data_IF_070339390582
#
_entry.id   IF_070339390582
#
_cell.length_a   1.000
_cell.length_b   1.000
_cell.length_c   1.000
_cell.angle_alpha   90.00
_cell.angle_beta   90.00
_cell.angle_gamma   90.00
#
_symmetry.space_group_name_H-M   'P 1'
#
loop_
_entity.id
_entity.type
_entity.pdbx_description
1 polymer ?
#
# COMPACT_ATOMS: atom_id res chain seq x y z
N UNK A 1 48.44 -9.92 -19.77
CA UNK A 1 47.76 -10.98 -19.99
C UNK A 1 46.38 -10.51 -18.96
N UNK A 2 46.24 -10.35 -18.28
CA UNK A 2 44.45 -10.22 -17.55
C UNK A 2 43.53 -9.16 -18.19
N UNK A 3 44.03 -8.12 -18.73
CA UNK A 3 43.19 -7.50 -19.41
C UNK A 3 42.13 -7.93 -20.56
N UNK A 4 43.43 -8.86 -21.37
CA UNK A 4 42.80 -9.57 -22.45
C UNK A 4 41.55 -10.67 -22.06
N UNK A 5 41.53 -11.69 -20.94
CA UNK A 5 40.65 -12.18 -20.66
C UNK A 5 39.16 -11.61 -19.98
N UNK A 6 39.31 -10.34 -19.79
CA UNK A 6 37.86 -9.37 -19.45
C UNK A 6 37.38 -8.89 -21.03
N UNK A 7 37.79 -8.89 -21.69
CA UNK A 7 37.66 -8.78 -22.77
C UNK A 7 36.99 -9.89 -23.49
N UNK A 8 37.87 -10.81 -23.64
CA UNK A 8 36.89 -11.88 -24.22
C UNK A 8 35.32 -12.32 -23.12
N UNK A 9 35.88 -12.47 -21.97
CA UNK A 9 34.68 -12.83 -21.23
C UNK A 9 33.28 -11.59 -21.74
N UNK A 10 33.42 -10.48 -21.42
CA UNK A 10 32.51 -9.75 -22.15
C UNK A 10 32.17 -9.69 -23.70
N UNK A 11 32.91 -10.38 -24.70
CA UNK A 11 32.73 -10.42 -25.69
C UNK A 11 31.85 -12.29 -26.00
N UNK A 12 31.89 -12.67 -24.88
CA UNK A 12 31.41 -13.94 -25.01
C UNK A 12 30.06 -13.92 -24.28
N UNK A 13 29.44 -12.92 -23.45
CA UNK A 13 28.38 -12.67 -22.51
C UNK A 13 27.56 -11.95 -23.72
N UNK A 14 27.93 -11.50 -24.67
CA UNK A 14 27.09 -10.61 -26.06
C UNK A 14 26.88 -11.56 -26.65
N UNK A 15 28.02 -12.66 -27.12
CA UNK A 15 27.56 -13.38 -28.14
C UNK A 15 26.60 -14.77 -27.69
N UNK A 16 25.87 -15.32 -26.57
CA UNK A 16 25.18 -15.98 -25.65
C UNK A 16 25.11 -15.72 -24.47
N UNK A 17 23.46 -15.25 -24.43
CA UNK A 17 22.42 -14.86 -23.98
C UNK A 17 21.31 -14.11 -24.35
N UNK A 18 21.25 -13.19 -24.79
CA UNK A 18 19.71 -12.98 -25.45
C UNK A 18 19.13 -13.95 -26.39
N UNK A 19 19.00 -14.72 -26.16
CA UNK A 19 17.60 -15.65 -26.82
C UNK A 19 16.46 -14.55 -26.64
N UNK A 20 16.36 -13.78 -28.26
CA UNK A 20 15.13 -13.27 -28.46
C UNK A 20 13.92 -13.72 -27.92
N UNK A 21 13.35 -14.27 -26.77
CA UNK A 21 12.02 -14.44 -26.59
C UNK A 21 11.13 -14.70 -28.06
N UNK A 22 10.81 -15.44 -28.33
CA UNK A 22 9.69 -15.19 -29.56
C UNK A 22 8.56 -13.83 -29.19
N UNK A 23 8.63 -13.16 -30.36
CA UNK A 23 7.64 -11.95 -29.98
C UNK A 23 6.50 -12.66 -29.71
N UNK A 24 5.98 -12.56 -28.46
CA UNK A 24 4.53 -12.60 -28.30
C UNK A 24 3.86 -12.24 -29.30
N UNK A 25 2.45 -12.58 -29.93
CA UNK A 25 1.60 -11.79 -31.07
C UNK A 25 1.55 -10.62 -30.77
N UNK A 26 1.74 -9.53 -31.75
CA UNK A 26 1.09 -8.13 -30.93
C UNK A 26 -0.21 -8.27 -30.91
N UNK A 27 -0.57 -7.62 -29.78
CA UNK A 27 -1.76 -7.85 -29.29
C UNK A 27 -2.10 -6.81 -30.64
N UNK A 28 -3.31 -6.97 -30.70
CA UNK A 28 -4.77 -6.41 -31.54
C UNK A 28 -4.56 -4.78 -31.35
N UNK A 29 -3.83 -3.84 -32.37
CA UNK A 29 -4.07 -2.30 -32.25
C UNK A 29 -5.29 -2.22 -31.73
N UNK A 30 -5.37 -2.01 -30.49
CA UNK A 30 -6.70 -1.37 -30.26
C UNK A 30 -6.98 0.07 -30.94
N UNK A 31 -8.61 -0.58 -31.37
CA UNK A 31 -9.02 0.44 -32.86
C UNK A 31 -8.88 1.79 -31.64
N UNK A 32 -8.36 2.85 -33.13
CA UNK A 32 -8.32 4.08 -32.46
C UNK A 32 -9.02 4.52 -32.01
N UNK A 33 -9.50 4.94 -30.54
CA UNK A 33 -10.11 5.26 -29.86
C UNK A 33 -11.20 6.49 -30.35
N UNK A 34 -11.86 7.13 -31.35
CA UNK A 34 -12.28 8.10 -31.52
C UNK A 34 -12.14 8.82 -30.15
N UNK A 35 -11.70 9.84 -31.06
CA UNK A 35 -11.31 11.33 -29.55
C UNK A 35 -12.63 11.27 -28.80
N UNK A 36 -13.04 11.02 -27.61
CA UNK A 36 -14.50 11.75 -27.05
C UNK A 36 -14.45 13.19 -27.54
N UNK A 37 -16.28 13.21 -27.41
CA UNK A 37 -16.89 14.21 -27.63
C UNK A 37 -15.88 15.39 -26.60
N UNK A 38 -15.28 16.75 -27.47
CA UNK A 38 -14.65 17.31 -26.92
C UNK A 38 -15.34 18.27 -25.57
N UNK A 39 -14.70 17.73 -24.28
CA UNK A 39 -15.79 18.55 -23.02
C UNK A 39 -16.19 19.64 -23.35
N UNK A 40 -17.28 19.77 -23.05
CA UNK A 40 -18.12 21.06 -23.13
C UNK A 40 -17.67 22.29 -22.41
N UNK A 41 -16.64 22.01 -21.44
CA UNK A 41 -16.46 23.04 -20.67
C UNK A 41 -14.38 23.37 -20.25
N UNK A 42 -14.09 22.73 -20.86
CA UNK A 42 -12.33 22.72 -21.18
C UNK A 42 -11.54 22.17 -20.53
N UNK A 43 -11.79 21.57 -18.95
CA UNK A 43 -11.50 21.27 -17.81
C UNK A 43 -11.09 20.33 -17.37
N UNK A 44 -11.26 18.83 -18.57
CA UNK A 44 -10.69 17.66 -18.64
C UNK A 44 -9.98 17.25 -17.70
N UNK A 45 -9.23 17.92 -16.93
CA UNK A 45 -8.56 17.55 -15.51
C UNK A 45 -8.95 17.41 -14.50
N UNK A 46 -10.00 18.18 -14.12
CA UNK A 46 -11.25 17.83 -13.14
C UNK A 46 -12.23 16.55 -13.29
N UNK A 47 -12.12 16.33 -14.36
CA UNK A 47 -12.82 14.76 -14.52
C UNK A 47 -12.39 14.14 -14.14
N UNK A 48 -10.94 14.04 -14.79
CA UNK A 48 -10.07 12.96 -14.58
C UNK A 48 -9.33 12.86 -13.09
N UNK A 49 -9.53 14.24 -11.99
CA UNK A 49 -9.42 14.03 -11.10
C UNK A 49 -10.53 13.14 -10.02
N UNK A 50 -11.49 13.37 -10.53
CA UNK A 50 -12.82 12.51 -10.14
C UNK A 50 -12.74 10.97 -10.23
N UNK A 51 -12.22 10.66 -11.54
CA UNK A 51 -11.80 9.34 -12.35
C UNK A 51 -10.88 8.81 -11.23
N UNK A 52 -9.56 9.44 -11.03
CA UNK A 52 -8.67 9.07 -10.25
C UNK A 52 -8.94 8.83 -8.82
N UNK A 53 -9.95 9.48 -8.36
CA UNK A 53 -9.67 9.75 -6.55
C UNK A 53 -11.06 8.45 -6.78
N UNK A 54 -12.18 8.36 -7.45
CA UNK A 54 -13.12 7.09 -7.57
C UNK A 54 -12.31 5.86 -7.48
N UNK A 55 -11.64 5.91 -8.75
CA UNK A 55 -11.06 4.49 -8.84
C UNK A 55 -9.65 4.14 -7.97
N UNK A 56 -9.23 5.36 -6.87
CA UNK A 56 -8.13 4.99 -5.64
C UNK A 56 -9.17 4.79 -5.10
N UNK A 57 -10.15 5.17 -4.49
CA UNK A 57 -10.85 4.73 -3.29
C UNK A 57 -11.86 3.29 -3.25
N UNK A 58 -12.02 2.92 -4.49
CA UNK A 58 -12.38 1.22 -5.04
C UNK A 58 -11.55 0.43 -4.49
N UNK A 59 -10.37 0.78 -5.18
CA UNK A 59 -8.99 0.05 -5.19
C UNK A 59 -8.41 -0.63 -3.59
N UNK A 60 -8.98 0.63 -3.18
CA UNK A 60 -8.53 -0.03 -1.72
C UNK A 60 -9.79 -1.20 -0.56
N UNK A 61 -10.66 -0.99 -0.93
CA UNK A 61 -11.64 -2.22 -0.51
C UNK A 61 -12.06 -2.74 -1.91
N UNK A 62 -11.06 -3.41 -2.40
CA UNK A 62 -11.74 -4.49 -3.78
C UNK A 62 -11.86 -5.76 -3.30
N UNK A 63 -11.29 -6.26 -2.02
CA UNK A 63 -11.74 -7.45 -1.50
C UNK A 63 -12.14 -7.55 -0.60
N UNK A 64 -12.96 -6.66 0.17
CA UNK A 64 -13.53 -6.55 1.55
C UNK A 64 -14.58 -7.86 1.44
N UNK A 65 -16.09 -7.64 0.46
CA UNK A 65 -17.05 -8.30 0.15
C UNK A 65 -16.63 -9.91 0.47
N UNK A 66 -15.48 -9.94 0.20
CA UNK A 66 -15.04 -11.58 -0.08
C UNK A 66 -14.68 -11.91 1.72
N UNK A 67 -13.57 -10.82 1.93
CA UNK A 67 -13.44 -10.90 3.38
C UNK A 67 -14.28 -10.73 4.20
N UNK A 68 -15.62 -10.44 4.19
CA UNK A 68 -15.75 -10.09 5.14
C UNK A 68 -17.25 -11.40 5.93
N UNK A 69 -17.57 -12.44 4.99
CA UNK A 69 -17.27 -13.33 4.99
C UNK A 69 -16.95 -14.16 6.15
N UNK A 70 -15.71 -13.86 6.39
CA UNK A 70 -14.75 -14.76 7.04
C UNK A 70 -14.63 -14.07 8.49
N UNK A 71 -14.61 -12.81 7.97
CA UNK A 71 -14.17 -11.33 9.43
C UNK A 71 -14.18 -11.56 10.55
N UNK A 72 -15.50 -12.26 10.68
CA UNK A 72 -15.80 -13.10 12.37
C UNK A 72 -14.85 -13.80 12.97
N UNK A 73 -14.40 -15.11 12.23
CA UNK A 73 -13.62 -16.67 12.42
C UNK A 73 -12.55 -15.61 12.87
N UNK A 74 -11.65 -14.70 11.75
CA UNK A 74 -10.12 -13.81 12.29
C UNK A 74 -10.36 -13.47 13.72
N UNK A 75 -11.48 -12.12 13.72
CA UNK A 75 -11.93 -11.54 15.06
C UNK A 75 -11.60 -12.41 16.44
N UNK A 76 -12.13 -13.69 16.28
CA UNK A 76 -12.32 -14.90 17.63
C UNK A 76 -11.12 -14.93 17.46
N UNK A 77 -9.85 -15.88 16.49
CA UNK A 77 -9.02 -16.37 16.64
C UNK A 77 -7.53 -15.32 16.83
N UNK A 78 -7.60 -14.34 16.61
CA UNK A 78 -6.74 -13.65 16.76
C UNK A 78 -6.56 -12.46 17.97
N UNK A 79 -5.56 -12.38 18.93
CA UNK A 79 -5.87 -11.75 20.14
C UNK A 79 -5.75 -10.63 20.10
N UNK A 80 -6.30 -9.52 19.45
CA UNK A 80 -6.47 -8.47 19.52
C UNK A 80 -7.02 -7.91 20.81
N UNK A 81 -7.95 -7.95 21.67
CA UNK A 81 -8.11 -7.76 22.75
C UNK A 81 -7.10 -8.27 24.16
N UNK A 82 -5.52 -8.21 23.27
CA UNK A 82 -4.48 -8.58 24.71
C UNK A 82 -4.08 -7.74 25.31
N UNK A 83 -3.87 -7.24 26.14
CA UNK A 83 -2.91 -6.46 26.97
C UNK A 83 -1.60 -6.05 26.45
N UNK A 84 -0.90 -7.26 25.83
CA UNK A 84 0.34 -7.12 24.75
C UNK A 84 0.39 -6.17 24.24
N UNK A 85 -0.73 -5.55 23.20
CA UNK A 85 -1.34 -4.51 22.19
C UNK A 85 -1.86 -3.55 23.11
N UNK A 86 -1.59 -3.38 24.86
CA UNK A 86 -2.16 -2.25 24.79
C UNK A 86 -4.01 -1.84 25.01
N UNK A 87 -4.42 -2.67 24.66
CA UNK A 87 -5.70 -3.06 24.30
C UNK A 87 -6.19 -1.90 22.74
N UNK A 88 -5.35 -1.79 22.17
CA UNK A 88 -5.54 -1.00 21.01
C UNK A 88 -6.18 -1.12 19.74
N UNK A 89 -6.67 -2.81 19.46
CA UNK A 89 -7.44 -3.22 19.20
C UNK A 89 -8.57 -3.78 19.28
N UNK A 90 -9.34 -2.99 20.45
CA UNK A 90 -10.81 -3.28 20.59
C UNK A 90 -11.62 -3.16 19.77
N UNK A 91 -11.79 -2.02 19.01
CA UNK A 91 -12.78 -2.20 18.03
C UNK A 91 -13.06 -2.68 16.84
N UNK A 92 -14.13 -2.98 16.44
CA UNK A 92 -14.21 -3.73 15.11
C UNK A 92 -13.35 -2.47 13.71
N UNK A 93 -13.22 -1.07 13.99
CA UNK A 93 -13.05 -0.62 13.05
C UNK A 93 -11.37 -0.39 12.95
N UNK A 94 -10.66 -0.71 14.31
CA UNK A 94 -9.57 -0.78 15.02
C UNK A 94 -9.04 -2.09 14.23
N UNK A 95 -9.44 -3.22 14.38
CA UNK A 95 -9.06 -4.41 13.48
C UNK A 95 -9.00 -4.30 12.31
N UNK A 96 -10.01 -3.66 11.51
CA UNK A 96 -10.35 -3.79 10.75
C UNK A 96 -9.33 -3.42 9.47
N UNK A 97 -8.72 -2.22 10.36
CA UNK A 97 -7.93 -1.33 9.51
C UNK A 97 -6.65 -2.33 9.35
N UNK A 98 -6.23 -3.41 10.43
CA UNK A 98 -5.29 -4.39 10.00
C UNK A 98 -5.71 -5.37 8.66
N UNK A 99 -6.69 -5.97 8.46
CA UNK A 99 -7.40 -6.52 7.30
C UNK A 99 -6.97 -5.53 6.36
N UNK A 100 -7.67 -4.31 6.20
CA UNK A 100 -7.67 -3.56 4.88
C UNK A 100 -6.03 -3.46 4.45
N UNK A 101 -5.02 -2.98 5.55
CA UNK A 101 -3.93 -3.04 5.29
C UNK A 101 -3.18 -4.66 4.48
N UNK A 102 -3.79 -5.13 4.49
CA UNK A 102 -3.20 -6.62 3.86
C UNK A 102 -4.35 -6.99 2.67
N UNK A 103 -4.88 -5.64 1.94
CA UNK A 103 -5.74 -5.68 0.95
C UNK A 103 -7.14 -7.01 1.37
N UNK A 104 -7.17 -7.00 2.27
CA UNK A 104 -8.17 -8.03 2.48
C UNK A 104 -7.72 -9.69 2.71
N UNK A 105 -7.04 -9.76 1.87
CA UNK A 105 -6.28 -10.99 1.53
C UNK A 105 -6.73 -12.47 2.51
N UNK A 106 -6.92 -13.05 2.60
CA UNK A 106 -7.40 -13.99 3.44
C UNK A 106 -6.35 -15.06 3.47
N UNK A 107 -5.50 -15.77 2.75
CA UNK A 107 -3.89 -16.17 2.96
C UNK A 107 -3.08 -15.24 3.48
N UNK A 108 -2.67 -13.96 3.36
CA UNK A 108 -2.17 -13.22 4.04
C UNK A 108 -2.53 -13.00 5.62
N UNK A 109 -3.68 -12.63 5.77
CA UNK A 109 -4.31 -12.63 7.67
C UNK A 109 -4.06 -14.09 8.09
N UNK A 110 -4.40 -15.08 6.84
CA UNK A 110 -4.12 -16.07 7.86
C UNK A 110 -2.29 -16.93 8.27
N UNK A 111 -1.74 -16.30 7.35
CA UNK A 111 -0.27 -16.17 7.90
C UNK A 111 -0.15 -15.43 8.79
N UNK A 112 -0.60 -13.94 9.20
CA UNK A 112 -0.71 -13.27 10.56
C UNK A 112 -1.52 -13.80 11.63
N UNK A 113 -1.93 -14.70 11.48
CA UNK A 113 -2.75 -14.85 12.84
C UNK A 113 -1.78 -16.64 13.03
N UNK A 114 -1.37 -17.08 11.85
CA UNK A 114 -0.34 -18.08 12.88
C UNK A 114 1.10 -17.43 13.09
N UNK A 115 1.19 -16.79 12.59
CA UNK A 115 2.24 -15.38 12.99
C UNK A 115 2.70 -15.07 14.57
N UNK A 116 1.10 -14.51 15.10
CA UNK A 116 1.13 -13.98 16.25
C UNK A 116 0.63 -15.36 17.00
N UNK A 117 -0.12 -16.29 16.85
CA UNK A 117 0.04 -17.77 17.32
C UNK A 117 1.39 -18.03 18.02
N UNK A 118 1.97 -18.22 16.89
CA UNK A 118 3.27 -18.71 17.42
C UNK A 118 4.34 -18.04 17.97
N UNK A 119 4.29 -16.67 18.13
CA UNK A 119 5.26 -16.00 18.77
C UNK A 119 4.87 -15.84 20.51
N UNK A 120 3.06 -16.16 20.40
CA UNK A 120 2.38 -15.77 21.45
C UNK A 120 2.93 -17.26 22.31
N UNK A 121 3.55 -18.35 21.52
CA UNK A 121 4.53 -19.93 22.44
C UNK A 121 5.87 -19.23 23.75
N UNK A 122 6.29 -18.02 22.19
CA UNK A 122 7.58 -18.02 23.46
C UNK A 122 7.77 -16.35 23.27
N UNK A 123 6.64 -15.88 23.76
CA UNK A 123 6.33 -14.42 24.38
C UNK A 123 7.99 -13.77 25.37
N UNK A 124 8.60 -13.20 25.02
CA UNK A 124 9.33 -11.93 25.19
C UNK A 124 9.06 -10.47 25.13
N UNK A 125 10.16 -9.21 25.90
CA UNK A 125 9.31 -8.42 25.77
C UNK A 125 10.02 -7.68 24.20
N UNK A 126 10.88 -8.58 23.70
CA UNK A 126 11.30 -7.78 22.70
C UNK A 126 10.66 -8.61 21.39
N UNK A 127 10.09 -9.42 21.83
CA UNK A 127 9.17 -10.06 20.68
C UNK A 127 7.78 -9.19 20.85
N UNK A 128 7.37 -9.21 22.09
CA UNK A 128 6.08 -8.31 22.14
C UNK A 128 5.76 -6.62 21.46
N UNK A 129 7.24 -6.04 21.96
CA UNK A 129 7.44 -5.31 20.73
C UNK A 129 7.41 -5.16 19.29
N UNK A 130 8.21 -5.88 18.96
CA UNK A 130 8.25 -6.76 17.58
C UNK A 130 6.69 -6.67 16.90
N UNK A 131 5.76 -7.55 17.68
CA UNK A 131 4.50 -7.90 17.49
C UNK A 131 4.02 -6.34 17.31
N UNK A 132 4.07 -5.90 18.15
CA UNK A 132 3.18 -4.58 18.35
C UNK A 132 3.43 -3.69 17.69
N UNK A 133 4.67 -3.44 17.15
CA UNK A 133 5.41 -2.64 16.14
C UNK A 133 4.34 -3.38 14.73
N UNK A 134 4.62 -4.47 14.45
CA UNK A 134 4.25 -4.50 12.99
C UNK A 134 2.35 -4.51 12.96
N UNK A 135 1.67 -4.71 13.59
CA UNK A 135 0.06 -4.66 14.18
C UNK A 135 0.09 -2.84 13.61
N UNK A 136 1.15 -2.13 14.31
CA UNK A 136 1.02 -0.67 14.18
C UNK A 136 1.31 -0.44 12.81
N UNK A 137 2.59 -0.58 12.14
CA UNK A 137 2.71 -0.69 10.85
C UNK A 137 1.56 -0.78 9.97
N UNK A 138 1.03 -2.14 9.96
CA UNK A 138 -0.20 -2.56 9.12
C UNK A 138 -1.40 -1.46 9.55
N UNK A 139 -1.35 -1.35 10.81
CA UNK A 139 -2.77 -0.21 10.96
C UNK A 139 -2.63 0.98 10.32
N UNK A 140 -1.53 1.41 10.40
CA UNK A 140 -1.35 2.77 9.70
C UNK A 140 -0.89 3.12 8.62
N UNK A 141 -0.23 2.08 7.43
CA UNK A 141 -0.89 1.98 6.30
C UNK A 141 -2.44 2.19 5.81
N UNK A 142 -3.33 1.82 6.54
CA UNK A 142 -4.71 1.60 6.09
C UNK A 142 -5.00 3.15 6.91
N UNK A 143 -4.61 3.44 8.05
CA UNK A 143 -5.15 5.19 8.33
C UNK A 143 -4.27 6.47 7.76
N UNK A 144 -3.17 5.91 6.69
CA UNK A 144 -2.95 6.98 5.97
C UNK A 144 -4.00 6.94 4.56
N UNK A 145 -4.07 6.06 4.11
CA UNK A 145 -5.02 5.95 3.08
C UNK A 145 -6.89 6.65 3.38
N UNK A 146 -7.20 5.87 4.34
CA UNK A 146 -8.07 6.40 4.77
C UNK A 146 -8.52 7.81 5.01
N UNK A 147 -7.64 8.46 5.76
CA UNK A 147 -7.36 9.77 5.97
C UNK A 147 -7.44 10.47 4.47
N UNK A 148 -6.59 10.25 3.90
CA UNK A 148 -6.72 11.05 2.24
C UNK A 148 -8.29 10.75 1.56
N UNK A 149 -8.92 9.53 2.10
CA UNK A 149 -10.15 9.32 1.28
C UNK A 149 -11.04 10.46 2.22
N UNK A 150 -11.20 9.89 3.48
CA UNK A 150 -11.47 11.03 3.93
C UNK A 150 -11.65 12.63 3.45
N UNK A 151 -10.46 13.17 3.29
CA UNK A 151 -10.44 14.78 3.21
C UNK A 151 -10.75 14.90 2.01
N UNK A 152 -10.45 13.63 0.84
CA UNK A 152 -11.00 13.93 -0.69
C UNK A 152 -12.64 13.93 -0.76
N UNK A 153 -13.34 12.85 -0.42
CA UNK A 153 -14.47 13.21 -0.17
C UNK A 153 -15.17 14.25 0.42
N UNK A 154 -14.39 15.26 0.89
CA UNK A 154 -15.23 16.84 1.51
C UNK A 154 -15.23 17.41 0.52
N UNK A 155 -13.68 17.42 -0.30
CA UNK A 155 -13.01 18.52 -1.32
C UNK A 155 -13.39 18.06 -2.72
N UNK A 156 -13.51 16.76 -2.88
CA UNK A 156 -13.96 16.47 -4.56
C UNK A 156 -15.27 16.25 -4.47
N UNK A 157 -16.33 16.71 -3.86
CA UNK A 157 -17.93 16.18 -3.78
C UNK A 157 -18.78 17.08 -5.11
N UNK A 158 -19.42 16.85 -5.74
CA UNK A 158 -20.23 16.99 -7.27
C UNK A 158 -20.57 18.56 -6.90
N UNK A 159 -20.78 19.22 -5.72
CA UNK A 159 -20.83 20.63 -5.35
C UNK A 159 -19.79 21.33 -6.38
N UNK A 160 -18.60 21.03 -5.06
CA UNK A 160 -17.53 21.74 -5.45
C UNK A 160 -16.72 21.44 -6.75
N UNK A 161 -16.50 20.48 -7.50
CA UNK A 161 -16.29 20.15 -8.91
C UNK A 161 -16.91 21.42 -9.53
N UNK A 162 -17.85 22.10 -9.86
CA UNK A 162 -18.37 22.83 -10.40
C UNK A 162 -17.72 24.05 -10.11
N UNK A 163 -17.15 24.39 -8.87
CA UNK A 163 -16.22 25.62 -8.71
C UNK A 163 -14.93 25.22 -8.73
N UNK A 164 -14.53 24.43 -9.11
CA UNK A 164 -12.79 23.73 -8.94
C UNK A 164 -12.97 23.61 -10.80
N UNK A 165 -14.06 23.46 -11.45
CA UNK A 165 -13.90 23.71 -12.64
C UNK A 165 -13.57 25.18 -13.37
N UNK A 166 -14.23 26.62 -12.62
CA UNK A 166 -14.44 27.47 -12.59
C UNK A 166 -13.36 28.36 -12.31
N UNK A 167 -12.29 27.62 -11.62
CA UNK A 167 -11.19 28.07 -11.04
C UNK A 167 -9.74 28.24 -11.62
N UNK A 168 -8.90 28.99 -11.24
CA UNK A 168 -7.22 28.89 -12.01
C UNK A 168 -6.75 28.28 -10.84
N UNK A 169 -6.78 26.72 -11.27
CA UNK A 169 -6.27 25.69 -9.96
C UNK A 169 -5.41 24.35 -10.80
N UNK A 170 -5.31 24.81 -11.94
CA UNK A 170 -5.17 23.55 -12.98
C UNK A 170 -3.70 22.77 -12.28
N UNK A 171 -2.37 23.23 -11.89
CA UNK A 171 -1.06 22.86 -11.24
C UNK A 171 -1.83 21.88 -9.92
N UNK A 172 -2.51 22.48 -8.87
CA UNK A 172 -3.21 21.61 -8.22
C UNK A 172 -3.64 20.55 -8.30
N UNK A 173 -5.05 20.49 -9.40
CA UNK A 173 -5.46 19.30 -9.82
C UNK A 173 -4.87 18.51 -10.90
N UNK A 174 -4.07 18.74 -11.72
CA UNK A 174 -2.54 17.84 -12.44
C UNK A 174 -1.73 17.09 -10.62
N UNK A 175 -1.33 17.60 -10.06
CA UNK A 175 -0.78 17.37 -8.79
C UNK A 175 -1.40 16.19 -8.12
N UNK A 176 -2.70 16.65 -7.48
CA UNK A 176 -4.04 15.72 -6.85
C UNK A 176 -3.83 14.41 -8.08
N UNK A 177 -4.20 14.54 -9.23
CA UNK A 177 -4.02 13.21 -9.94
C UNK A 177 -2.96 12.24 -9.63
N UNK A 178 -1.64 13.06 -9.85
CA UNK A 178 -0.53 12.37 -10.30
C UNK A 178 -0.58 11.74 -8.54
N UNK A 179 -0.59 12.28 -7.56
CA UNK A 179 -0.53 11.89 -6.24
C UNK A 179 -0.96 10.56 -5.72
N UNK A 180 -2.36 10.27 -6.33
CA UNK A 180 -3.59 9.58 -6.36
C UNK A 180 -2.84 8.24 -6.98
N UNK A 181 -2.65 8.39 -8.12
CA UNK A 181 -1.60 7.30 -8.73
C UNK A 181 -0.71 6.73 -7.75
N UNK A 182 0.45 7.70 -6.99
CA UNK A 182 1.41 7.50 -6.93
C UNK A 182 1.19 6.69 -5.05
N UNK A 183 0.40 7.15 -4.57
CA UNK A 183 0.14 6.46 -3.17
C UNK A 183 -0.73 5.51 -3.55
N UNK A 184 -1.30 4.83 -4.37
CA UNK A 184 -1.85 3.62 -4.72
C UNK A 184 -0.60 2.62 -5.14
N UNK A 185 0.38 3.18 -5.75
CA UNK A 185 1.65 2.52 -6.10
C UNK A 185 2.52 2.67 -4.87
N UNK A 186 2.83 2.55 -3.96
CA UNK A 186 3.39 3.51 -2.67
C UNK A 186 2.50 2.26 -2.35
N UNK A 187 1.09 1.72 -1.75
CA UNK A 187 0.58 1.07 -0.88
C UNK A 187 1.13 0.07 -1.70
N UNK A 188 0.87 0.19 -2.78
CA UNK A 188 0.66 -1.89 -3.53
C UNK A 188 2.58 -2.55 -3.60
N UNK A 189 3.24 -1.61 -3.48
CA UNK A 189 4.90 -2.50 -3.12
C UNK A 189 4.92 -2.07 -1.85
N UNK A 190 4.47 -1.24 -0.61
CA UNK A 190 4.45 -1.75 0.89
C UNK A 190 3.98 -3.11 1.22
N UNK A 191 2.89 -3.51 0.30
CA UNK A 191 1.78 -4.67 0.66
C UNK A 191 2.78 -5.67 0.09
N UNK A 192 3.23 -5.68 -0.88
CA UNK A 192 3.87 -6.50 -1.53
C UNK A 192 5.32 -7.25 -0.58
N UNK A 193 5.98 -6.12 -0.27
CA UNK A 193 7.08 -6.44 0.33
C UNK A 193 6.41 -7.18 1.77
N UNK A 194 5.74 -6.72 2.53
CA UNK A 194 5.12 -7.76 3.54
C UNK A 194 4.55 -8.88 3.24
N UNK A 195 4.14 -9.10 1.89
CA UNK A 195 3.81 -10.82 1.10
C UNK A 195 5.29 -11.10 1.41
N UNK A 196 6.19 -10.38 0.65
CA UNK A 196 7.55 -11.25 0.51
C UNK A 196 8.12 -12.22 1.91
N UNK A 197 7.98 -11.03 2.59
CA UNK A 197 8.24 -11.24 4.35
C UNK A 197 7.92 -12.15 4.85
N UNK A 198 5.91 -12.18 4.53
CA UNK A 198 5.34 -13.12 5.18
C UNK A 198 5.54 -14.44 4.83
N UNK A 199 5.83 -14.60 3.41
CA UNK A 199 6.09 -16.02 2.46
C UNK A 199 7.39 -16.32 3.02
N UNK A 200 8.77 -15.66 3.51
CA UNK A 200 9.47 -16.24 4.19
C UNK A 200 9.12 -16.66 5.60
N UNK A 201 8.40 -15.87 6.28
CA UNK A 201 8.39 -15.95 7.71
C UNK A 201 7.41 -17.87 7.50
N UNK A 202 6.47 -17.76 6.74
CA UNK A 202 6.20 -19.18 6.32
C UNK A 202 7.09 -20.42 6.31
N UNK A 203 8.14 -20.16 5.83
CA UNK A 203 9.22 -21.19 5.83
C UNK A 203 9.53 -21.37 6.95
N UNK A 204 9.71 -20.96 8.36
CA UNK A 204 10.37 -20.70 9.75
C UNK A 204 9.10 -21.28 10.61
N UNK A 205 7.59 -21.55 10.31
CA UNK A 205 6.34 -21.64 10.97
C UNK A 205 6.08 -23.01 10.96
N UNK A 206 6.78 -23.97 10.15
CA UNK A 206 6.69 -25.17 9.70
C UNK A 206 7.04 -26.03 10.97
N UNK A 207 8.16 -25.85 11.79
CA UNK A 207 8.56 -26.45 13.11
C UNK A 207 8.97 -25.68 13.68
N UNK A 208 9.03 -26.25 15.51
CA UNK A 208 9.32 -24.97 16.05
C UNK A 208 10.64 -25.00 16.78
N UNK A 209 11.66 -24.46 16.36
CA UNK A 209 12.65 -24.80 17.28
C UNK A 209 13.28 -22.66 17.42
N UNK A 210 14.23 -22.63 18.70
CA UNK A 210 14.60 -21.14 18.88
C UNK A 210 15.16 -20.04 17.86
N UNK A 211 15.84 -21.02 16.72
CA UNK A 211 16.68 -20.50 15.76
C UNK A 211 15.60 -19.97 14.81
N UNK A 212 14.23 -20.66 14.42
CA UNK A 212 12.97 -20.44 13.73
C UNK A 212 12.97 -19.34 14.54
N UNK A 213 12.00 -19.19 15.70
CA UNK A 213 11.45 -18.21 16.03
C UNK A 213 12.45 -17.15 16.40
N UNK A 214 14.06 -17.04 16.01
CA UNK A 214 14.53 -15.83 15.93
C UNK A 214 14.43 -15.56 14.52
N UNK A 215 15.12 -16.08 13.69
CA UNK A 215 14.22 -15.83 11.75
C UNK A 215 13.11 -15.55 12.04
N UNK A 216 11.62 -15.58 12.41
CA UNK A 216 10.97 -14.88 12.59
C UNK A 216 10.70 -13.89 12.56
N UNK A 217 11.45 -13.14 13.77
CA UNK A 217 11.27 -11.91 14.51
C UNK A 217 11.99 -11.16 13.77
N UNK A 218 13.10 -11.61 13.85
CA UNK A 218 14.29 -10.79 13.19
C UNK A 218 13.66 -10.41 11.46
N UNK A 219 12.71 -11.15 10.49
CA UNK A 219 11.96 -10.91 9.63
C UNK A 219 10.53 -9.81 9.85
N UNK A 220 9.83 -9.79 11.11
CA UNK A 220 9.13 -8.97 11.81
C UNK A 220 9.82 -7.43 11.45
N UNK A 221 10.91 -7.29 12.52
CA UNK A 221 11.62 -6.09 12.77
C UNK A 221 11.74 -5.38 11.58
N UNK A 222 12.27 -6.03 10.12
CA UNK A 222 11.84 -5.40 8.65
C UNK A 222 10.70 -4.42 8.73
N UNK A 223 9.41 -5.05 9.29
CA UNK A 223 7.89 -4.66 9.07
C UNK A 223 7.97 -3.01 10.14
N UNK A 224 7.76 -3.48 11.15
CA UNK A 224 7.43 -3.02 12.63
C UNK A 224 8.67 -1.68 12.98
N UNK A 225 10.17 -2.37 12.98
CA UNK A 225 10.95 -1.93 13.91
C UNK A 225 12.04 -0.08 13.27
N UNK A 226 11.89 0.98 13.60
CA UNK A 226 12.15 2.47 13.09
C UNK A 226 13.28 2.25 12.21
N UNK A 227 14.13 1.33 12.08
CA UNK A 227 15.02 0.94 11.21
C UNK A 227 15.21 0.13 10.46
N UNK A 228 13.94 -0.40 10.69
CA UNK A 228 13.37 -1.33 9.49
C UNK A 228 13.09 -0.61 8.12
N UNK A 229 13.28 -1.67 7.04
CA UNK A 229 12.83 -0.84 5.33
C UNK A 229 11.49 -1.05 5.14
N UNK A 230 10.87 -1.94 5.39
CA UNK A 230 9.42 -1.73 4.95
C UNK A 230 8.98 0.04 5.86
N UNK A 231 9.59 -0.70 7.02
CA UNK A 231 8.64 0.44 8.44
C UNK A 231 9.18 1.57 7.84
N UNK A 232 10.25 2.45 6.81
CA UNK A 232 10.58 3.52 6.66
C UNK A 232 9.54 3.77 5.38
N UNK A 233 9.65 3.00 4.48
CA UNK A 233 8.50 2.84 3.43
C UNK A 233 7.01 3.57 3.84
N UNK A 234 6.37 3.09 5.67
CA UNK A 234 5.14 3.68 5.72
C UNK A 234 5.45 5.13 6.28
N UNK A 235 6.48 5.14 7.42
CA UNK A 235 6.39 6.43 7.96
C UNK A 235 7.49 7.43 7.50
N UNK A 236 8.44 7.01 6.89
CA UNK A 236 9.65 8.10 7.05
C UNK A 236 10.02 8.70 5.45
N UNK A 237 10.16 10.32 5.71
CA UNK A 237 10.57 11.09 4.82
C UNK A 237 9.62 11.17 3.65
N UNK A 238 9.75 12.11 2.78
CA UNK A 238 8.65 12.82 1.66
C UNK A 238 7.85 11.20 0.93
N UNK A 239 9.30 10.40 0.48
CA UNK A 239 9.11 9.49 -0.09
C UNK A 239 8.51 8.11 0.75
N UNK A 240 7.77 8.38 2.01
CA UNK A 240 7.27 7.81 2.41
C UNK A 240 5.36 7.70 2.29
N UNK A 241 4.39 6.67 2.42
CA UNK A 241 3.71 6.79 2.67
C UNK A 241 2.87 7.89 3.67
N UNK A 242 2.88 8.29 4.57
CA UNK A 242 3.18 9.19 5.77
C UNK A 242 2.81 10.70 4.78
N UNK A 243 4.34 10.94 4.03
CA UNK A 243 4.68 11.75 3.44
C UNK A 243 3.62 12.37 2.38
N UNK A 244 4.02 11.14 1.38
CA UNK A 244 2.54 11.65 0.51
C UNK A 244 1.24 11.69 0.76
N UNK A 245 0.74 11.45 1.87
CA UNK A 245 -0.60 11.74 2.53
C UNK A 245 -0.21 12.57 3.05
N UNK A 246 0.42 13.33 3.80
CA UNK A 246 0.22 15.03 4.52
C UNK A 246 0.44 15.56 3.18
N UNK A 247 1.25 15.47 1.99
CA UNK A 247 0.85 16.51 0.72
C UNK A 247 0.28 16.32 -0.06
N UNK A 248 -1.14 15.23 -0.06
CA UNK A 248 -2.37 14.90 -0.50
C UNK A 248 -3.03 15.78 -0.24
N UNK A 249 -2.99 15.98 1.81
CA UNK A 249 -3.79 16.48 2.31
C UNK A 249 -3.87 17.79 2.48
N UNK A 250 -2.24 18.36 2.23
CA UNK A 250 -2.15 20.23 2.19
C UNK A 250 -2.70 20.47 0.81
N UNK A 251 -2.08 19.78 -0.20
CA UNK A 251 -2.95 20.02 -1.85
C UNK A 251 -4.79 20.26 -1.73
N UNK A 252 -5.16 18.98 -0.96
CA UNK A 252 -6.62 19.17 -1.04
C UNK A 252 -6.83 20.41 -0.13
N UNK A 253 -6.10 20.95 1.13
CA UNK A 253 -6.50 22.01 1.68
C UNK A 253 -6.30 23.61 0.95
N UNK A 254 -5.61 23.46 0.20
CA UNK A 254 -4.62 24.50 -0.95
C UNK A 254 -5.97 24.79 -1.94
N UNK A 255 -6.34 23.36 -2.40
CA UNK A 255 -7.84 23.49 -3.34
C UNK A 255 -8.74 23.82 -2.73
N UNK A 256 -9.20 23.83 -1.43
CA UNK A 256 -10.11 23.81 -1.27
C UNK A 256 -10.28 25.77 -0.61
N UNK A 257 -9.11 26.16 -0.61
CA UNK A 257 -8.96 27.44 -0.53
C UNK A 257 -9.38 28.28 -1.33
N UNK A 258 -9.05 27.69 -2.81
CA UNK A 258 -9.72 28.52 -4.16
C UNK A 258 -11.31 28.41 -4.39
N UNK A 259 -12.05 27.75 -3.87
CA UNK A 259 -13.49 27.47 -3.61
C UNK A 259 -14.37 28.68 -2.96
N UNK A 260 -13.35 29.05 -2.01
CA UNK A 260 -14.21 30.03 -1.30
C UNK A 260 -13.72 31.87 -1.67
N UNK A 261 -12.58 31.81 -2.84
CA UNK A 261 -12.33 32.96 -3.73
C UNK A 261 -13.19 33.22 -5.11
N UNK A 262 -13.59 33.47 -5.25
CA UNK A 262 -14.66 33.06 -6.37
C UNK A 262 -15.78 34.13 -5.99
#
# INVERSE_FOLDING_TARGET
MKKIYVVIFILMLLVFGCKIGERGIAGFVGHNGKDGLGGHDGRSDVELLKVNYLKFKRMFHSNYESFKLKKEDFDKEIPFDNIIFDNEFKTESQRNSIYASLDYNVEDIEILKNLIARLFDFIDDDRKENIKALLFSLRDIDQYVSAVITASDVVISDFNLVNIKKGDNIDIVSSLNAMFSELSYRRASVIKDIRNIFSSIKKFMEVASADRISSINGNIRIIGSNTGMIYKKIHVGDESLLGLKNDIIKKLEELKKTLWLQ
#
